data_IF_950059909219
#
_entry.id   IF_950059909219
#
_cell.length_a   1.000
_cell.length_b   1.000
_cell.length_c   1.000
_cell.angle_alpha   90.00
_cell.angle_beta   90.00
_cell.angle_gamma   90.00
#
_symmetry.space_group_name_H-M   'P 1'
#
loop_
_entity.id
_entity.type
_entity.pdbx_description
1 polymer ?
#
# COMPACT_ATOMS: atom_id res chain seq x y z
N UNK A 1 -20.08 -9.41 -11.16
CA UNK A 1 -20.25 -7.73 -10.11
C UNK A 1 -18.30 -7.73 -10.24
N UNK A 2 -17.68 -6.94 -10.72
CA UNK A 2 -15.94 -6.53 -10.40
C UNK A 2 -16.13 -5.14 -9.04
N UNK A 3 -15.98 -6.40 -7.60
CA UNK A 3 -15.30 -5.68 -6.41
C UNK A 3 -13.98 -4.97 -6.52
N UNK A 4 -14.40 -3.48 -6.07
CA UNK A 4 -13.06 -1.97 -6.42
C UNK A 4 -13.01 -2.47 -4.77
N UNK A 5 -11.57 -2.75 -4.56
CA UNK A 5 -10.80 -2.64 -2.96
C UNK A 5 -10.14 -1.45 -2.95
N UNK A 6 -10.19 -0.55 -2.13
CA UNK A 6 -8.74 0.54 -2.12
C UNK A 6 -8.73 0.64 -0.30
N UNK A 7 -7.42 0.21 -0.21
CA UNK A 7 -6.83 -0.01 0.71
C UNK A 7 -6.15 1.73 1.43
N UNK A 8 -6.33 2.03 2.16
CA UNK A 8 -5.04 3.60 2.27
C UNK A 8 -4.70 3.36 3.94
N UNK A 9 -3.42 3.13 3.59
CA UNK A 9 -2.57 3.54 5.64
C UNK A 9 -1.67 4.71 4.86
N UNK A 10 -1.77 5.21 6.12
CA UNK A 10 -1.06 6.62 6.64
C UNK A 10 -0.04 6.46 7.61
N UNK A 11 1.33 7.14 8.05
CA UNK A 11 1.81 7.27 9.14
C UNK A 11 2.06 8.32 9.87
N UNK A 12 1.29 8.14 10.78
CA UNK A 12 0.62 8.96 11.88
C UNK A 12 2.11 9.46 12.57
N UNK A 13 2.39 8.52 13.48
CA UNK A 13 3.82 9.38 14.12
C UNK A 13 5.13 9.92 13.61
N UNK A 14 5.51 9.63 12.16
CA UNK A 14 7.05 9.40 11.67
C UNK A 14 6.80 9.20 10.30
N UNK A 15 7.24 10.24 9.34
CA UNK A 15 7.67 9.37 7.81
C UNK A 15 8.44 8.06 7.72
N UNK A 16 8.05 7.13 6.93
CA UNK A 16 8.77 6.14 6.50
C UNK A 16 10.05 5.73 6.27
N UNK A 17 11.37 5.70 6.51
CA UNK A 17 12.15 5.11 5.88
C UNK A 17 12.75 4.49 4.96
N UNK A 18 13.63 4.68 4.14
CA UNK A 18 13.61 3.81 2.76
C UNK A 18 13.92 1.83 2.80
N UNK A 19 14.19 1.67 4.43
CA UNK A 19 13.98 0.19 4.83
C UNK A 19 12.98 -0.37 4.99
N UNK A 20 11.96 0.98 5.49
CA UNK A 20 10.40 0.79 6.21
C UNK A 20 9.50 0.36 4.73
N UNK A 21 10.16 1.69 3.63
CA UNK A 21 9.21 1.49 2.27
C UNK A 21 9.65 0.11 1.21
N UNK A 22 10.63 -0.06 1.70
CA UNK A 22 11.12 -1.41 1.22
C UNK A 22 10.61 -2.49 1.47
N UNK A 23 10.28 -2.68 2.66
CA UNK A 23 9.32 -3.77 3.20
C UNK A 23 8.20 -4.03 2.81
N UNK A 24 7.98 -2.55 2.85
CA UNK A 24 6.24 -2.65 1.97
C UNK A 24 6.23 -2.77 0.34
N UNK A 25 7.04 -2.79 -0.06
CA UNK A 25 7.44 -2.49 -1.45
C UNK A 25 7.29 -4.41 -1.52
N UNK A 26 7.70 -4.82 -0.93
CA UNK A 26 8.12 -6.32 -1.01
C UNK A 26 6.36 -7.61 -0.59
N UNK A 27 5.54 -6.54 0.12
CA UNK A 27 4.21 -7.01 0.47
C UNK A 27 3.32 -6.73 -0.55
N UNK A 28 3.70 -5.17 -1.24
CA UNK A 28 2.76 -5.00 -2.19
C UNK A 28 3.58 -4.78 -3.63
N UNK A 29 3.82 -5.32 -4.68
CA UNK A 29 4.32 -4.78 -5.84
C UNK A 29 3.52 -3.34 -6.64
N UNK A 30 2.26 -3.48 -6.79
CA UNK A 30 1.39 -2.83 -6.86
C UNK A 30 1.14 -1.33 -6.19
N UNK A 31 1.22 -1.35 -4.87
CA UNK A 31 1.28 -0.44 -3.96
C UNK A 31 1.45 0.52 -4.55
N UNK A 32 1.33 1.98 -4.14
CA UNK A 32 1.68 3.14 -4.13
C UNK A 32 2.21 3.45 -3.03
N UNK A 33 3.73 3.22 -2.55
CA UNK A 33 4.63 3.61 -1.17
C UNK A 33 4.77 5.58 -1.53
N UNK A 34 4.68 6.09 -0.46
CA UNK A 34 5.38 6.89 0.11
C UNK A 34 5.89 6.84 1.46
N UNK A 35 6.50 8.23 1.86
CA UNK A 35 7.30 7.84 2.67
C UNK A 35 5.94 8.66 4.40
N UNK A 36 4.81 8.80 3.63
CA UNK A 36 3.64 8.95 4.35
C UNK A 36 2.18 8.27 4.51
N UNK A 37 2.23 7.56 2.87
CA UNK A 37 1.05 6.47 2.76
C UNK A 37 1.52 5.24 2.02
N UNK A 38 1.09 4.93 2.09
CA UNK A 38 0.73 3.39 1.56
C UNK A 38 -0.58 3.05 0.92
N UNK A 39 -0.37 2.90 -0.47
CA UNK A 39 -2.35 2.83 -1.04
C UNK A 39 -2.35 1.81 -2.21
N UNK A 40 -3.21 0.95 -1.81
CA UNK A 40 -3.46 -0.47 -2.73
C UNK A 40 -4.32 -0.56 -3.83
N UNK A 41 -4.90 -0.66 -4.71
CA UNK A 41 -6.26 -0.57 -5.63
C UNK A 41 -5.95 -2.19 -6.11
N UNK A 42 -6.79 -2.83 -6.05
CA UNK A 42 -7.50 -3.89 -6.45
C UNK A 42 -8.46 -3.66 -7.29
N UNK A 43 -8.53 -4.03 -8.80
CA UNK A 43 -9.63 -3.78 -9.86
C UNK A 43 -10.63 -5.25 -10.33
N UNK A 44 -9.67 -6.69 -10.00
CA UNK A 44 -10.35 -7.93 -10.21
C UNK A 44 -9.44 -8.85 -9.35
N UNK A 45 -10.41 -9.71 -8.72
CA UNK A 45 -9.60 -10.51 -7.41
C UNK A 45 -8.86 -9.77 -6.52
N UNK A 46 -9.92 -10.34 -5.07
CA UNK A 46 -9.57 -9.42 -3.73
C UNK A 46 -8.10 -9.70 -3.12
N UNK A 47 -8.21 -9.07 -2.47
CA UNK A 47 -6.35 -9.00 -0.96
C UNK A 47 -6.63 -10.60 -0.85
N UNK A 48 -5.10 -10.76 -1.24
CA UNK A 48 -4.87 -12.40 -1.08
C UNK A 48 -3.29 -12.32 -0.27
#
# INVERSE_FOLDING_TARGET
MSEYQYYEFQAIDRPLGEREMDQLRALSSRAEITPTSFTNTYNWGGFK
#
